data_IF_086727384478
#
_entry.id   IF_086727384478
#
_cell.length_a   1.000
_cell.length_b   1.000
_cell.length_c   1.000
_cell.angle_alpha   90.00
_cell.angle_beta   90.00
_cell.angle_gamma   90.00
#
_symmetry.space_group_name_H-M   'P 1'
#
loop_
_entity.id
_entity.type
_entity.pdbx_description
1 polymer ?
#
# COMPACT_ATOMS: atom_id res chain seq x y z
N UNK A 1 -19.01 -0.37 -8.24
CA UNK A 1 -18.47 0.18 -8.08
C UNK A 1 -17.07 0.73 -8.18
N UNK A 2 -16.58 1.68 -9.16
CA UNK A 2 -15.20 1.89 -8.49
C UNK A 2 -14.91 2.55 -7.09
N UNK A 3 -13.70 2.37 -6.53
CA UNK A 3 -13.66 2.68 -4.59
C UNK A 3 -13.34 4.32 -5.24
N UNK A 4 -14.18 4.90 -4.45
CA UNK A 4 -13.86 6.85 -4.45
C UNK A 4 -12.78 7.39 -3.29
N UNK A 5 -11.98 7.34 -3.58
CA UNK A 5 -11.05 8.28 -2.56
C UNK A 5 -11.69 9.35 -1.60
N UNK A 6 -12.56 9.32 -1.79
CA UNK A 6 -13.55 10.40 -0.72
C UNK A 6 -14.95 9.40 0.15
N UNK A 7 -15.01 8.17 0.01
CA UNK A 7 -15.87 7.46 0.21
C UNK A 7 -15.20 6.58 1.50
N UNK A 8 -15.28 6.92 2.81
CA UNK A 8 -14.28 6.48 3.72
C UNK A 8 -14.77 4.49 4.24
N UNK A 9 -15.86 4.62 3.30
CA UNK A 9 -16.20 2.64 3.56
C UNK A 9 -15.08 2.12 2.72
N UNK A 10 -14.52 2.58 1.72
CA UNK A 10 -13.50 1.98 1.13
C UNK A 10 -11.89 2.28 1.56
N UNK A 11 -11.73 3.03 2.16
CA UNK A 11 -10.99 3.32 3.59
C UNK A 11 -11.04 2.02 4.37
N UNK A 12 -11.81 2.14 4.97
CA UNK A 12 -12.43 1.14 5.76
C UNK A 12 -11.61 0.01 5.40
N UNK A 13 -12.52 -0.55 4.19
CA UNK A 13 -11.74 -2.24 3.75
C UNK A 13 -10.53 -1.75 3.22
N UNK A 14 -9.97 -1.09 3.05
CA UNK A 14 -8.51 -1.39 2.40
C UNK A 14 -7.55 -1.19 3.75
N UNK A 15 -7.93 -0.85 5.26
CA UNK A 15 -7.55 -0.82 6.59
C UNK A 15 -7.35 -2.77 6.56
N UNK A 16 -8.73 -3.17 6.77
CA UNK A 16 -9.16 -4.68 6.79
C UNK A 16 -8.22 -5.03 5.84
N UNK A 17 -8.05 -5.41 4.43
CA UNK A 17 -7.23 -5.91 3.14
C UNK A 17 -5.57 -5.48 4.30
N UNK A 18 -5.39 -4.90 4.57
CA UNK A 18 -3.76 -4.91 4.88
C UNK A 18 -3.41 -4.87 6.58
N UNK A 19 -5.46 -5.47 7.41
CA UNK A 19 -4.34 -6.21 8.24
C UNK A 19 -3.89 -4.56 9.52
N UNK A 20 -4.80 -3.52 9.39
CA UNK A 20 -4.52 -2.28 9.92
C UNK A 20 -5.69 -2.34 10.78
N UNK A 21 -5.78 -1.37 11.90
CA UNK A 21 -6.69 -0.77 12.83
C UNK A 21 -7.82 -0.36 11.67
N UNK A 22 -8.98 -0.41 12.21
CA UNK A 22 -10.17 0.14 10.69
C UNK A 22 -10.46 1.31 11.66
N UNK A 23 -10.18 2.32 11.01
CA UNK A 23 -10.21 3.64 11.48
C UNK A 23 -11.47 3.99 11.24
N UNK A 24 -12.06 5.03 12.42
CA UNK A 24 -13.69 5.51 11.91
C UNK A 24 -13.71 6.47 10.75
N UNK A 25 -12.72 7.22 10.50
CA UNK A 25 -12.46 8.21 9.35
C UNK A 25 -11.33 7.79 8.43
N UNK A 26 -11.47 8.56 7.41
CA UNK A 26 -10.35 8.53 6.32
C UNK A 26 -8.88 8.83 6.70
N UNK A 27 -8.77 10.17 7.76
CA UNK A 27 -7.93 10.28 8.42
C UNK A 27 -7.10 9.31 9.32
N UNK A 28 -8.13 8.66 10.31
CA UNK A 28 -7.38 7.01 10.90
C UNK A 28 -7.59 6.28 10.04
N UNK A 29 -8.08 6.09 8.96
CA UNK A 29 -7.50 5.09 8.00
C UNK A 29 -6.04 5.41 7.62
N UNK A 30 -5.80 6.24 7.26
CA UNK A 30 -4.52 6.91 6.50
C UNK A 30 -3.53 7.26 7.35
N UNK A 31 -3.75 7.33 8.74
CA UNK A 31 -2.57 7.13 9.95
C UNK A 31 -2.36 5.71 10.38
N UNK A 32 -3.52 4.64 10.23
CA UNK A 32 -3.13 2.79 10.28
C UNK A 32 -2.37 2.66 8.79
N UNK A 33 -2.45 2.84 8.17
CA UNK A 33 -2.43 2.10 6.95
C UNK A 33 -0.85 2.64 6.04
N UNK A 34 -0.01 3.69 7.17
CA UNK A 34 0.76 4.09 7.21
C UNK A 34 2.59 3.12 7.79
N UNK A 35 1.67 3.06 9.30
CA UNK A 35 2.33 1.68 9.88
C UNK A 35 2.68 0.44 9.43
N UNK A 36 2.32 -0.05 8.44
CA UNK A 36 2.64 -1.23 7.25
C UNK A 36 3.80 -0.44 6.23
N UNK A 37 4.87 -1.48 6.22
CA UNK A 37 5.59 -1.56 5.22
C UNK A 37 5.48 -2.45 3.85
N UNK A 38 4.45 -2.13 2.62
CA UNK A 38 4.02 -3.32 1.74
C UNK A 38 4.26 -2.72 0.43
N UNK A 39 4.70 -4.17 -0.32
CA UNK A 39 4.69 -3.29 -1.72
C UNK A 39 3.60 -3.65 -2.04
N UNK A 40 2.97 -2.72 -3.14
CA UNK A 40 1.68 -1.95 -4.05
C UNK A 40 1.51 -3.35 -5.04
N UNK A 41 2.71 -4.06 -5.46
CA UNK A 41 2.53 -4.59 -6.82
C UNK A 41 2.66 -5.98 -6.43
N UNK A 42 2.71 -6.52 -5.33
CA UNK A 42 3.11 -7.68 -4.49
C UNK A 42 1.11 -7.54 -3.82
N UNK A 43 1.29 -6.73 -3.05
CA UNK A 43 -0.54 -6.41 -2.68
C UNK A 43 -1.19 -6.61 -3.35
N UNK A 44 -1.24 -6.24 -4.64
CA UNK A 44 -2.40 -6.80 -5.67
C UNK A 44 -2.35 -8.17 -5.64
N UNK A 45 -1.14 -8.60 -6.36
CA UNK A 45 -0.94 -9.79 -6.70
C UNK A 45 -1.45 -10.91 -5.49
N UNK A 46 -0.95 -10.61 -4.49
CA UNK A 46 -1.60 -11.42 -3.12
C UNK A 46 -2.86 -11.81 -3.01
N UNK A 47 -3.56 -10.27 -3.17
CA UNK A 47 -4.94 -10.28 -2.80
C UNK A 47 -6.00 -10.71 -4.37
N UNK A 48 -4.79 -11.09 -5.88
CA UNK A 48 -5.79 -12.06 -6.42
C UNK A 48 -5.72 -13.51 -6.48
N UNK A 49 -4.80 -13.71 -5.90
CA UNK A 49 -4.38 -15.31 -5.51
C UNK A 49 -5.02 -15.78 -4.04
N UNK A 50 -5.93 -14.77 -3.66
CA UNK A 50 -6.30 -14.67 -1.98
C UNK A 50 -5.24 -15.39 -0.89
N UNK A 51 -3.59 -14.74 -0.73
CA UNK A 51 -2.93 -14.81 -0.17
C UNK A 51 -2.86 -14.22 1.54
N UNK A 52 -2.15 -14.02 2.11
CA UNK A 52 -1.78 -13.52 3.64
C UNK A 52 -1.24 -11.74 3.35
N UNK A 53 -1.01 -11.39 4.11
CA UNK A 53 -0.50 -9.47 3.91
C UNK A 53 0.90 -10.47 4.43
N UNK A 54 1.44 -10.92 5.50
CA UNK A 54 2.80 -11.44 5.68
C UNK A 54 3.68 -12.06 4.46
N UNK A 55 3.05 -12.08 3.38
CA UNK A 55 3.76 -12.17 2.51
C UNK A 55 4.47 -11.30 1.49
N UNK A 56 4.08 -9.78 1.52
CA UNK A 56 4.12 -8.68 1.36
C UNK A 56 4.56 -7.95 1.78
N UNK A 57 4.80 -8.12 3.62
CA UNK A 57 4.88 -6.99 4.60
C UNK A 57 6.58 -6.66 4.98
N UNK A 58 6.78 -5.94 5.12
CA UNK A 58 8.42 -5.93 5.52
C UNK A 58 8.47 -4.72 6.64
N UNK A 59 9.25 -5.47 7.87
CA UNK A 59 9.66 -5.38 9.14
C UNK A 59 10.14 -4.09 8.80
N UNK A 60 10.57 -3.12 7.85
CA UNK A 60 11.00 -2.03 8.13
C UNK A 60 10.82 -1.22 6.83
N UNK A 61 10.87 0.02 6.79
CA UNK A 61 10.81 1.34 5.64
C UNK A 61 11.92 0.69 4.98
N UNK A 62 13.12 0.63 5.39
CA UNK A 62 14.70 0.77 4.60
C UNK A 62 14.78 -1.09 3.74
N UNK A 63 13.78 -2.07 4.46
CA UNK A 63 13.71 -3.22 3.87
C UNK A 63 13.11 -3.34 2.73
N UNK A 64 11.60 -2.52 2.91
CA UNK A 64 10.61 -2.49 1.90
C UNK A 64 11.45 -1.71 0.65
N UNK A 65 12.12 -0.66 0.69
CA UNK A 65 12.89 0.16 -0.42
C UNK A 65 14.18 -0.76 -0.95
N UNK A 66 14.84 -1.43 -0.24
CA UNK A 66 16.02 -2.30 -0.76
C UNK A 66 15.11 -3.26 -1.71
N UNK A 67 13.85 -3.71 -1.55
CA UNK A 67 13.13 -4.83 -2.04
C UNK A 67 12.83 -4.28 -3.50
N UNK A 68 12.45 -2.80 -3.30
CA UNK A 68 12.16 -2.19 -4.47
C UNK A 68 13.04 -1.55 -5.46
N UNK A 69 14.24 -1.91 -5.27
CA UNK A 69 15.18 -1.17 -6.19
C UNK A 69 16.04 -2.28 -6.79
N UNK A 70 16.04 -3.84 -5.81
CA UNK A 70 16.90 -4.80 -5.94
C UNK A 70 16.24 -6.25 -6.96
N UNK A 71 14.75 -5.76 -6.74
CA UNK A 71 13.71 -6.63 -7.23
C UNK A 71 13.32 -6.10 -8.38
N UNK A 72 13.53 -6.63 -9.57
CA UNK A 72 12.81 -6.34 -11.06
C UNK A 72 11.27 -6.26 -11.02
N UNK A 73 10.48 -5.35 -11.28
CA UNK A 73 9.23 -4.73 -11.51
C UNK A 73 8.34 -4.61 -10.28
N UNK A 74 9.43 -4.06 -9.38
CA UNK A 74 8.48 -3.56 -7.71
C UNK A 74 8.15 -2.16 -7.75
N UNK A 75 8.99 -1.65 -8.63
CA UNK A 75 8.56 -0.17 -8.84
C UNK A 75 7.23 0.70 -9.37
N UNK A 76 6.29 0.95 -8.48
CA UNK A 76 5.29 1.28 -9.16
C UNK A 76 5.27 2.81 -9.90
N UNK A 77 4.20 2.82 -11.10
CA UNK A 77 4.92 4.27 -11.13
C UNK A 77 3.48 5.58 -10.79
N UNK A 78 4.44 6.31 -10.25
CA UNK A 78 4.10 7.39 -9.33
C UNK A 78 2.38 8.25 -10.15
N UNK A 79 2.37 8.16 -11.21
CA UNK A 79 1.64 8.63 -12.28
C UNK A 79 0.17 8.28 -12.23
N UNK A 80 0.23 7.09 -12.45
CA UNK A 80 -0.90 5.59 -11.94
C UNK A 80 -1.61 5.51 -10.52
N UNK A 81 -0.35 5.71 -9.94
CA UNK A 81 -1.21 5.90 -8.15
C UNK A 81 -2.11 6.95 -8.14
N UNK A 82 -1.25 8.67 -8.71
CA UNK A 82 -1.95 9.27 -8.50
C UNK A 82 -3.80 9.19 -9.22
N UNK A 83 -3.80 8.59 -10.29
CA UNK A 83 -5.09 8.74 -10.75
C UNK A 83 -5.46 7.29 -9.83
N UNK A 84 -5.21 6.66 -9.33
CA UNK A 84 -6.12 6.11 -7.98
C UNK A 84 -6.01 6.36 -6.49
N UNK A 85 -5.92 7.57 -6.23
CA UNK A 85 -5.78 8.24 -4.41
C UNK A 85 -5.96 7.28 -3.71
N UNK A 86 -6.70 6.31 -3.75
CA UNK A 86 -6.60 4.96 -2.58
C UNK A 86 -5.16 4.88 -2.55
N UNK A 87 -4.18 4.26 -3.84
CA UNK A 87 -3.06 3.02 -3.86
C UNK A 87 -1.98 3.90 -3.61
N UNK A 88 -2.50 5.38 -3.91
CA UNK A 88 -0.93 6.33 -3.27
C UNK A 88 -0.60 6.78 -1.85
N UNK A 89 -1.62 5.71 -0.72
CA UNK A 89 -0.94 6.20 0.28
C UNK A 89 0.09 4.83 0.90
N UNK A 90 -0.06 3.57 -0.15
CA UNK A 90 0.76 2.89 0.37
C UNK A 90 2.05 2.83 -0.42
N UNK A 91 2.32 4.23 -1.21
CA UNK A 91 3.78 3.93 -1.97
C UNK A 91 4.63 4.64 -0.81
N UNK A 92 5.72 4.61 -1.30
CA UNK A 92 7.21 5.00 -0.68
C UNK A 92 7.86 5.83 -1.36
N UNK A 93 8.34 6.87 -1.04
CA UNK A 93 9.67 7.37 -2.07
C UNK A 93 10.73 6.36 -2.21
N UNK A 94 11.47 6.04 -3.30
CA UNK A 94 12.62 5.73 -3.18
C UNK A 94 13.23 6.58 -3.66
N UNK A 95 14.26 7.12 -3.52
CA UNK A 95 15.30 7.48 -3.67
C UNK A 95 16.33 6.77 -3.89
N UNK A 96 16.90 6.95 -5.42
CA UNK A 96 17.91 6.66 -5.96
C UNK A 96 19.20 7.63 -5.05
N UNK A 97 19.74 7.33 -4.25
CA UNK A 97 21.18 8.16 -3.76
C UNK A 97 22.25 7.26 -4.81
N UNK A 98 22.37 7.91 -5.99
CA UNK A 98 23.20 7.82 -6.74
C UNK A 98 24.72 8.69 -6.11
#
# INVERSE_FOLDING_TARGET
MRPSSKDASSWQRLCADVEVEVGSSITQCKKNLRTKHINLIDFVNMKKRGGHISECEFSTKKALRNYILFVPGKVFPLKKAKENGFISQLLIKVWNTG
#
